data_IF_046075779355
#
_entry.id   IF_046075779355
#
_cell.length_a   1.000
_cell.length_b   1.000
_cell.length_c   1.000
_cell.angle_alpha   90.00
_cell.angle_beta   90.00
_cell.angle_gamma   90.00
#
_symmetry.space_group_name_H-M   'P 1'
#
loop_
_entity.id
_entity.type
_entity.pdbx_description
1 polymer ?
#
# COMPACT_ATOMS: atom_id res chain seq x y z
N UNK A 1 18.05 30.85 29.57
CA UNK A 1 17.41 29.63 29.98
C UNK A 1 18.42 28.37 30.00
N UNK A 2 18.28 27.45 31.08
CA UNK A 2 18.79 26.10 31.27
C UNK A 2 18.28 25.23 30.01
N UNK A 3 19.33 23.70 29.70
CA UNK A 3 19.02 23.05 29.18
C UNK A 3 17.92 21.59 29.35
N UNK A 4 17.96 21.82 30.89
CA UNK A 4 16.49 21.30 31.12
C UNK A 4 15.06 21.97 31.17
N UNK A 5 15.45 23.26 31.47
CA UNK A 5 14.14 24.24 30.63
C UNK A 5 13.67 24.31 29.69
N UNK A 6 14.76 24.38 28.57
CA UNK A 6 15.04 24.29 27.30
C UNK A 6 13.89 22.85 26.66
N UNK A 7 13.96 21.68 27.08
CA UNK A 7 13.63 20.98 27.02
C UNK A 7 12.02 20.64 27.63
N UNK A 8 11.95 21.43 28.29
CA UNK A 8 10.30 21.63 28.70
C UNK A 8 9.08 22.17 28.60
N UNK A 9 10.18 23.13 27.90
CA UNK A 9 9.22 24.46 27.17
C UNK A 9 9.08 24.42 25.99
N UNK A 10 10.41 23.84 24.94
CA UNK A 10 9.89 23.59 23.16
C UNK A 10 10.01 22.23 22.79
N UNK A 11 8.93 21.97 22.48
CA UNK A 11 8.71 20.37 21.97
C UNK A 11 8.94 20.48 20.26
N UNK A 12 9.68 20.10 19.82
CA UNK A 12 9.79 19.97 18.47
C UNK A 12 9.08 19.49 17.59
N UNK A 13 8.42 18.06 18.40
CA UNK A 13 7.34 17.69 17.68
C UNK A 13 6.27 18.04 17.08
N UNK A 14 5.95 19.18 17.25
CA UNK A 14 4.80 20.07 17.29
C UNK A 14 4.60 20.21 16.01
N UNK A 15 3.04 19.76 15.45
CA UNK A 15 2.84 19.56 13.66
C UNK A 15 3.24 18.08 13.06
N UNK A 16 3.96 17.68 13.99
CA UNK A 16 3.84 15.92 13.68
C UNK A 16 2.73 15.54 14.11
N UNK A 17 2.01 14.42 13.63
CA UNK A 17 0.94 14.14 14.03
C UNK A 17 1.28 12.55 14.47
N UNK A 18 0.60 12.44 16.09
CA UNK A 18 1.07 11.23 16.61
C UNK A 18 0.16 10.03 16.50
N UNK A 19 -0.81 10.41 15.64
CA UNK A 19 -1.65 9.43 15.49
C UNK A 19 -1.84 9.33 13.64
N UNK A 20 -1.75 8.02 13.08
CA UNK A 20 -2.40 7.90 11.86
C UNK A 20 -3.19 6.66 11.31
N UNK A 21 -3.60 6.33 10.20
CA UNK A 21 -4.02 5.29 9.60
C UNK A 21 -3.23 4.50 8.25
N UNK A 22 -3.68 3.36 8.70
CA UNK A 22 -2.83 2.48 7.71
C UNK A 22 -4.03 1.58 7.09
N UNK A 23 -3.96 1.52 5.58
CA UNK A 23 -5.29 0.45 4.65
C UNK A 23 -4.21 -0.93 4.60
N UNK A 24 -4.77 -1.76 5.09
CA UNK A 24 -4.36 -3.11 5.03
C UNK A 24 -5.50 -3.79 3.71
N UNK A 25 -5.22 -4.81 2.85
CA UNK A 25 -5.95 -5.74 1.74
C UNK A 25 -5.71 -7.03 2.54
N UNK A 26 -6.90 -7.62 3.39
CA UNK A 26 -6.84 -9.22 3.33
C UNK A 26 -6.99 -10.13 2.54
N UNK A 27 -7.07 -9.78 1.72
CA UNK A 27 -7.27 -10.63 -0.05
C UNK A 27 -5.68 -10.82 -0.33
N UNK A 28 -4.81 -9.59 -0.28
CA UNK A 28 -3.66 -10.00 -1.43
C UNK A 28 -2.75 -9.67 -0.16
N UNK A 29 -2.94 -9.31 1.38
CA UNK A 29 -2.05 -9.50 2.26
C UNK A 29 -1.15 -7.50 2.15
N UNK A 30 -1.24 -6.65 1.61
CA UNK A 30 -0.55 -5.55 1.09
C UNK A 30 -1.10 -4.36 1.80
N UNK A 31 -0.47 -3.32 1.79
CA UNK A 31 -0.66 -2.14 2.38
C UNK A 31 -0.69 -1.14 1.25
N UNK A 32 -1.98 -0.03 1.51
CA UNK A 32 -2.02 1.16 0.83
C UNK A 32 -0.72 2.37 1.04
N UNK A 33 -0.60 1.77 -0.22
CA UNK A 33 0.49 3.24 -0.22
C UNK A 33 -0.23 4.77 -1.21
N UNK A 34 -0.74 5.70 -0.63
CA UNK A 34 -1.42 6.69 -1.35
C UNK A 34 -0.12 7.29 -2.34
N UNK A 35 -1.30 7.48 -3.86
CA UNK A 35 -2.85 7.49 -4.04
C UNK A 35 -3.25 6.28 -4.22
N UNK A 36 -2.93 5.38 -4.85
CA UNK A 36 -3.12 4.28 -5.44
C UNK A 36 -2.33 2.88 -5.19
N UNK A 37 -1.35 2.89 -4.85
CA UNK A 37 -0.25 2.29 -4.60
C UNK A 37 -0.10 1.05 -3.70
N UNK A 38 -0.33 -0.58 -3.87
CA UNK A 38 -0.22 -1.17 -3.21
C UNK A 38 0.84 -2.23 -3.17
N UNK A 39 1.66 -2.47 -1.40
CA UNK A 39 3.17 -2.68 -1.40
C UNK A 39 3.07 -3.62 -0.67
N UNK A 40 3.52 -4.92 -0.90
CA UNK A 40 3.68 -5.51 0.33
C UNK A 40 4.82 -5.65 1.14
N UNK A 41 4.61 -5.71 2.59
CA UNK A 41 5.08 -5.31 3.55
C UNK A 41 4.77 -6.61 4.67
N UNK A 42 5.72 -7.06 5.09
CA UNK A 42 5.83 -7.78 6.17
C UNK A 42 5.57 -6.93 7.78
N UNK A 43 5.08 -7.45 8.50
CA UNK A 43 5.16 -6.87 9.72
C UNK A 43 6.55 -6.98 10.44
N UNK A 44 7.17 -5.74 11.10
CA UNK A 44 8.36 -5.19 11.40
C UNK A 44 9.25 -5.35 10.85
N UNK A 45 8.59 -5.20 9.25
CA UNK A 45 9.76 -4.84 7.77
C UNK A 45 10.15 -3.37 7.91
N UNK A 46 11.79 -3.46 6.98
CA UNK A 46 11.62 -2.12 6.16
C UNK A 46 10.82 -0.99 5.85
N UNK A 47 9.93 -2.22 5.03
CA UNK A 47 9.35 -1.50 4.02
C UNK A 47 7.64 -0.96 5.00
N UNK A 48 7.27 -1.34 5.82
CA UNK A 48 6.61 -1.10 6.79
C UNK A 48 6.94 0.35 7.67
N UNK A 49 7.93 -0.07 7.57
CA UNK A 49 8.51 1.24 8.32
C UNK A 49 8.31 2.76 7.24
N UNK A 50 9.28 2.11 5.80
CA UNK A 50 9.33 3.87 5.34
C UNK A 50 7.63 4.15 4.99
N UNK A 51 6.54 2.88 4.66
CA UNK A 51 5.26 3.33 4.72
C UNK A 51 4.62 4.55 5.56
N UNK A 52 5.09 3.71 6.53
CA UNK A 52 4.83 4.97 8.15
C UNK A 52 5.73 5.91 8.05
N UNK A 53 6.50 5.88 7.77
CA UNK A 53 7.54 7.47 7.49
C UNK A 53 6.72 8.32 6.43
N UNK A 54 6.36 8.22 5.28
CA UNK A 54 6.18 8.35 4.02
C UNK A 54 4.26 8.92 4.76
N UNK A 55 4.11 8.07 5.28
CA UNK A 55 2.44 8.61 5.95
C UNK A 55 2.47 10.02 7.02
N UNK A 56 3.61 10.27 7.32
CA UNK A 56 3.74 11.78 8.67
C UNK A 56 4.03 12.39 7.59
N UNK A 57 2.99 13.55 7.76
CA UNK A 57 2.67 14.86 7.53
C UNK A 57 4.20 15.73 8.18
N UNK A 58 4.65 16.66 7.69
CA UNK A 58 5.45 17.73 8.87
C UNK A 58 7.12 17.22 9.48
N UNK A 59 7.62 15.90 9.01
CA UNK A 59 8.66 15.35 9.25
C UNK A 59 10.22 15.73 8.46
N UNK A 60 9.33 16.60 7.09
CA UNK A 60 10.55 17.13 6.40
C UNK A 60 11.25 18.54 7.03
N UNK A 61 10.43 19.00 8.28
CA UNK A 61 10.99 20.02 9.08
C UNK A 61 12.40 19.80 9.84
N UNK A 62 11.97 18.73 10.53
CA UNK A 62 13.15 18.33 11.36
C UNK A 62 13.98 16.55 11.39
N UNK A 63 15.14 16.52 11.45
CA UNK A 63 16.09 15.56 11.16
C UNK A 63 15.66 14.01 11.65
N UNK A 64 15.21 13.75 10.85
CA UNK A 64 14.66 11.81 11.69
C UNK A 64 16.45 11.16 11.93
N UNK A 65 16.88 11.09 13.15
CA UNK A 65 17.52 10.17 13.65
C UNK A 65 17.48 8.74 13.47
N UNK A 66 16.76 8.50 14.18
CA UNK A 66 15.95 6.82 14.58
C UNK A 66 14.73 6.60 14.32
N UNK A 67 14.19 5.53 13.69
CA UNK A 67 13.32 4.84 13.62
C UNK A 67 12.86 3.43 13.89
N UNK A 68 12.63 3.32 14.97
CA UNK A 68 12.02 1.44 15.13
C UNK A 68 10.39 1.33 15.67
N UNK A 69 10.47 -0.05 15.75
CA UNK A 69 8.86 -0.52 15.97
C UNK A 69 9.01 -0.43 16.93
N UNK A 70 7.93 0.06 17.60
CA UNK A 70 7.97 -0.62 19.78
C UNK A 70 6.72 -1.73 19.79
N UNK A 71 7.01 -2.34 20.59
CA UNK A 71 6.36 -3.81 20.54
C UNK A 71 4.98 -3.50 20.88
N UNK A 72 3.59 -3.87 20.65
CA UNK A 72 2.12 -3.55 20.10
C UNK A 72 1.58 -5.03 20.24
N UNK A 73 0.46 -5.76 21.01
CA UNK A 73 -0.23 -6.44 21.42
C UNK A 73 -0.51 -6.97 19.74
N UNK A 74 -0.24 -8.40 19.83
CA UNK A 74 -0.77 -8.66 18.16
C UNK A 74 -2.11 -8.57 17.65
N UNK A 75 -3.22 -8.49 18.35
CA UNK A 75 -4.66 -8.52 18.23
C UNK A 75 -4.93 -7.37 18.21
N UNK A 76 -4.18 -6.30 18.39
CA UNK A 76 -4.76 -4.12 18.71
C UNK A 76 -5.15 -3.60 17.10
N UNK A 77 -4.60 -4.68 16.16
CA UNK A 77 -4.86 -3.90 14.72
C UNK A 77 -4.04 -2.27 15.36
N UNK A 78 -3.14 -2.30 15.88
CA UNK A 78 -2.04 -1.05 15.99
C UNK A 78 -0.68 -1.53 15.89
N UNK A 79 -0.02 -0.47 15.36
CA UNK A 79 1.52 -0.42 14.93
C UNK A 79 2.14 0.85 15.40
N UNK A 80 2.84 0.21 16.77
CA UNK A 80 3.76 1.45 17.36
C UNK A 80 4.73 1.85 16.71
N UNK A 81 5.65 3.17 16.07
CA UNK A 81 6.73 3.09 15.74
C UNK A 81 7.53 4.44 16.85
N UNK A 82 8.61 4.32 17.23
CA UNK A 82 9.50 5.08 18.16
C UNK A 82 10.20 5.72 17.38
N UNK A 83 9.99 7.30 17.35
CA UNK A 83 10.75 8.28 16.67
C UNK A 83 11.63 9.17 17.42
N UNK A 84 12.84 9.24 16.67
CA UNK A 84 13.87 9.92 17.29
C UNK A 84 13.96 10.91 16.33
N UNK A 85 13.79 12.50 16.74
CA UNK A 85 13.92 13.31 15.61
C UNK A 85 14.59 14.21 16.02
N UNK A 86 15.56 15.27 15.78
CA UNK A 86 16.45 16.19 15.84
C UNK A 86 16.24 17.44 15.35
N UNK A 87 16.18 18.52 16.19
CA UNK A 87 15.52 20.38 15.34
C UNK A 87 16.59 21.10 16.42
N UNK A 88 16.89 21.96 15.04
CA UNK A 88 17.44 23.58 15.90
C UNK A 88 16.32 24.29 16.53
N UNK A 89 16.65 24.49 17.89
CA UNK A 89 15.95 25.64 18.79
C UNK A 89 17.00 27.25 18.70
N UNK A 90 16.58 27.63 19.28
CA UNK A 90 16.60 29.66 19.99
C UNK A 90 18.23 29.33 20.37
N UNK A 91 19.33 30.23 19.28
CA UNK A 91 20.79 30.50 19.57
C UNK A 91 21.48 29.24 19.10
N UNK A 92 21.20 28.24 18.13
CA UNK A 92 21.78 27.50 17.58
C UNK A 92 22.02 25.54 18.59
N UNK A 93 20.90 25.71 19.32
CA UNK A 93 21.30 24.84 20.17
C UNK A 93 20.71 23.25 19.71
N UNK A 94 21.04 22.15 19.79
CA UNK A 94 20.19 21.00 18.75
C UNK A 94 20.04 20.18 20.28
N UNK A 95 18.20 19.90 19.79
CA UNK A 95 17.62 19.22 20.61
C UNK A 95 16.98 17.74 19.87
N UNK A 96 17.40 16.72 20.84
CA UNK A 96 16.72 15.94 20.35
C UNK A 96 15.61 15.53 21.00
N UNK A 97 14.75 15.13 20.51
CA UNK A 97 13.24 14.11 21.15
C UNK A 97 12.67 13.19 20.70
N UNK A 98 12.39 12.14 21.70
CA UNK A 98 11.84 10.88 21.24
C UNK A 98 10.57 10.75 21.47
N UNK A 99 9.46 10.05 20.26
CA UNK A 99 8.13 10.45 20.99
C UNK A 99 7.46 8.74 20.09
N UNK A 100 6.43 8.26 20.48
CA UNK A 100 6.22 6.88 19.80
C UNK A 100 4.36 7.62 18.74
N UNK A 101 4.45 7.24 17.13
CA UNK A 101 3.31 7.58 16.87
C UNK A 101 2.97 6.21 16.91
N UNK A 102 1.37 6.25 17.10
CA UNK A 102 0.89 5.06 16.90
C UNK A 102 -0.34 4.76 14.98
N UNK A 103 -0.32 4.12 14.62
CA UNK A 103 -0.72 3.82 13.24
C UNK A 103 -2.16 2.40 13.66
N UNK A 104 -3.20 3.42 13.75
CA UNK A 104 -4.40 2.17 13.17
C UNK A 104 -4.43 1.04 12.43
N UNK A 105 -4.56 0.03 12.42
CA UNK A 105 -4.68 -1.09 10.99
C UNK A 105 -6.37 -0.98 10.62
N UNK A 106 -6.96 0.11 9.33
CA UNK A 106 -8.27 -0.43 8.53
C UNK A 106 -7.67 -1.49 7.52
N UNK A 107 -8.92 -2.23 7.47
CA UNK A 107 -9.12 -2.98 6.52
C UNK A 107 -9.66 -2.14 5.13
N UNK A 108 -8.83 -2.53 4.29
CA UNK A 108 -9.87 -1.76 2.81
C UNK A 108 -8.88 -2.93 1.62
N UNK A 109 -10.23 -2.93 0.63
CA UNK A 109 -9.79 -4.25 -0.55
C UNK A 109 -9.18 -3.55 -1.10
N UNK A 110 -8.22 -3.49 -2.08
CA UNK A 110 -7.66 -3.06 -3.45
C UNK A 110 -8.42 -3.52 -4.34
N UNK A 111 -8.52 -2.76 -5.55
CA UNK A 111 -9.14 -2.60 -6.40
C UNK A 111 -9.08 -3.95 -7.33
N UNK A 112 -8.25 -4.69 -7.26
CA UNK A 112 -7.94 -6.05 -8.01
C UNK A 112 -8.71 -7.14 -7.27
N UNK A 113 -8.94 -7.12 -5.32
CA UNK A 113 -9.23 -8.17 -4.59
C UNK A 113 -11.03 -7.93 -4.94
N UNK A 114 -11.22 -6.47 -5.06
CA UNK A 114 -12.41 -6.11 -5.11
C UNK A 114 -13.27 -6.35 -6.63
N UNK A 115 -12.46 -6.39 -7.33
CA UNK A 115 -13.24 -6.95 -9.08
C UNK A 115 -13.32 -8.12 -8.93
N UNK A 116 -12.09 -9.59 -8.22
CA UNK A 116 -12.55 -10.88 -8.12
C UNK A 116 -13.26 -10.85 -7.31
N UNK A 117 -13.89 -10.43 -6.45
CA UNK A 117 -15.24 -10.77 -5.71
C UNK A 117 -16.40 -10.05 -6.07
N UNK A 118 -16.46 -9.35 -6.51
CA UNK A 118 -17.14 -8.65 -7.69
C UNK A 118 -17.97 -9.50 -8.73
N UNK A 119 -17.20 -10.63 -9.08
CA UNK A 119 -16.95 -11.26 -10.03
C UNK A 119 -17.19 -10.56 -11.26
N UNK A 120 -16.23 -9.25 -11.37
CA UNK A 120 -15.51 -8.74 -12.77
C UNK A 120 -14.47 -9.01 -13.55
N UNK A 121 -14.64 -10.21 -13.68
CA UNK A 121 -13.92 -11.16 -14.29
C UNK A 121 -13.03 -10.55 -15.57
N UNK A 122 -13.62 -10.08 -16.22
CA UNK A 122 -13.23 -9.69 -17.93
C UNK A 122 -13.55 -7.70 -18.42
N UNK A 123 -12.52 -6.69 -18.59
CA UNK A 123 -12.30 -5.64 -19.22
C UNK A 123 -13.15 -5.68 -20.59
N UNK A 124 -12.46 -6.68 -21.11
CA UNK A 124 -13.37 -6.71 -22.60
C UNK A 124 -13.52 -8.56 -22.76
N UNK A 125 -14.54 -8.45 -23.71
CA UNK A 125 -14.97 -9.58 -23.98
C UNK A 125 -15.13 -9.62 -26.06
N UNK A 126 -14.12 -10.41 -26.77
CA UNK A 126 -14.63 -10.35 -28.38
C UNK A 126 -15.53 -11.57 -28.45
N UNK A 127 -16.42 -11.50 -29.16
CA UNK A 127 -17.33 -12.37 -29.95
C UNK A 127 -17.16 -12.61 -31.13
N UNK A 128 -16.87 -13.69 -31.84
CA UNK A 128 -16.31 -14.41 -32.93
C UNK A 128 -17.70 -15.13 -33.49
N UNK A 129 -18.24 -15.24 -34.35
CA UNK A 129 -19.42 -15.79 -34.63
C UNK A 129 -19.76 -15.99 -36.26
N UNK A 130 -20.36 -16.89 -36.67
CA UNK A 130 -20.04 -17.73 -38.11
C UNK A 130 -21.22 -17.73 -38.50
N UNK A 131 -22.22 -17.29 -39.19
CA UNK A 131 -23.67 -17.33 -39.79
C UNK A 131 -23.19 -18.84 -40.71
N UNK A 132 -22.76 -19.78 -40.26
CA UNK A 132 -23.01 -20.93 -41.48
C UNK A 132 -22.81 -22.52 -40.76
N UNK A 133 -23.24 -23.76 -41.37
CA UNK A 133 -23.36 -24.62 -41.05
C UNK A 133 -22.05 -25.64 -40.81
N UNK A 134 -21.39 -24.94 -41.57
CA UNK A 134 -19.83 -25.34 -42.03
C UNK A 134 -18.94 -24.57 -41.01
N UNK A 135 -18.33 -25.54 -40.30
CA UNK A 135 -17.50 -24.81 -39.46
C UNK A 135 -16.02 -24.57 -39.72
N UNK A 136 -15.52 -24.91 -41.31
CA UNK A 136 -14.18 -25.05 -41.45
C UNK A 136 -13.21 -23.71 -41.41
N UNK A 137 -13.74 -22.40 -41.81
CA UNK A 137 -13.11 -21.31 -41.27
C UNK A 137 -12.87 -21.12 -39.66
N UNK A 138 -13.88 -21.82 -39.28
CA UNK A 138 -13.53 -21.57 -38.16
C UNK A 138 -12.67 -22.09 -36.88
N UNK A 139 -12.68 -23.52 -37.68
CA UNK A 139 -11.21 -24.06 -36.90
C UNK A 139 -10.41 -23.68 -37.77
N UNK A 140 -9.85 -23.59 -38.93
CA UNK A 140 -8.84 -22.23 -39.62
C UNK A 140 -8.19 -22.02 -39.02
N UNK A 141 -9.35 -20.66 -38.23
CA UNK A 141 -8.94 -19.62 -37.72
C UNK A 141 -7.88 -19.99 -36.22
N UNK A 142 -9.20 -21.12 -35.62
CA UNK A 142 -8.54 -21.52 -34.06
C UNK A 142 -7.19 -21.98 -34.59
N UNK A 143 -6.61 -23.02 -35.36
CA UNK A 143 -5.09 -23.36 -35.85
C UNK A 143 -4.50 -22.12 -36.26
N UNK A 144 -4.72 -21.10 -36.81
CA UNK A 144 -4.22 -19.98 -36.73
C UNK A 144 -3.61 -19.17 -35.03
N UNK A 145 -4.79 -18.95 -34.68
CA UNK A 145 -4.42 -18.32 -33.45
C UNK A 145 -3.54 -19.28 -32.61
N UNK A 146 -3.47 -20.66 -32.45
CA UNK A 146 -2.53 -21.54 -32.10
C UNK A 146 -1.19 -21.05 -32.71
N UNK A 147 -1.28 -21.43 -33.80
CA UNK A 147 0.10 -21.34 -34.60
C UNK A 147 1.25 -19.73 -34.19
N UNK A 148 0.15 -18.69 -33.93
CA UNK A 148 0.58 -17.14 -33.83
C UNK A 148 0.75 -17.03 -32.36
N UNK A 149 -0.02 -17.69 -31.59
CA UNK A 149 -0.34 -17.86 -29.83
C UNK A 149 -0.69 -16.66 -29.41
N UNK A 150 -1.85 -15.80 -30.10
CA UNK A 150 -2.66 -14.89 -30.46
C UNK A 150 -3.78 -14.80 -29.08
N UNK A 151 -3.56 -16.05 -28.32
CA UNK A 151 -4.28 -16.23 -27.01
C UNK A 151 -3.95 -16.49 -25.69
N UNK A 152 -2.53 -15.98 -25.33
CA UNK A 152 -1.94 -16.24 -24.45
C UNK A 152 -2.33 -14.95 -23.52
N UNK A 153 -2.57 -13.87 -23.78
CA UNK A 153 -3.37 -12.69 -22.81
C UNK A 153 -4.91 -13.11 -22.76
N UNK A 154 -5.36 -14.11 -23.14
CA UNK A 154 -6.93 -14.16 -23.24
C UNK A 154 -6.96 -15.20 -21.44
N UNK A 155 -8.01 -14.11 -20.34
CA UNK A 155 -8.50 -15.19 -19.03
C UNK A 155 -9.13 -15.98 -19.34
N UNK A 156 -10.10 -16.30 -20.38
CA UNK A 156 -10.68 -17.65 -20.42
C UNK A 156 -11.22 -17.80 -22.37
N UNK A 157 -11.38 -18.54 -22.70
CA UNK A 157 -12.43 -18.82 -23.76
C UNK A 157 -13.32 -20.06 -23.51
N UNK A 158 -14.69 -19.09 -23.83
CA UNK A 158 -15.97 -19.97 -23.48
C UNK A 158 -17.02 -19.94 -25.04
N UNK A 159 -16.60 -21.21 -25.48
CA UNK A 159 -17.70 -21.87 -25.91
C UNK A 159 -19.52 -21.51 -25.99
N UNK A 160 -19.78 -20.84 -27.05
CA UNK A 160 -21.13 -20.28 -27.07
C UNK A 160 -21.89 -21.14 -28.46
N UNK A 161 -22.85 -21.85 -28.11
CA UNK A 161 -23.72 -22.79 -29.08
C UNK A 161 -24.53 -21.56 -29.35
N UNK A 162 -24.16 -21.57 -30.75
CA UNK A 162 -25.10 -20.81 -31.80
C UNK A 162 -25.72 -21.38 -32.70
#
# INVERSE_FOLDING_TARGET
MCVACLRANVDISDGIPKQGTLFFCRGCERYLQPPAEWVVAALESRELLALCLKRLKGLNRVKLVDAGFAWTEPHSKRIKVKLTVQGEVMGGAVLQQTFIVEFSIQHQMCDACHRSEAQDYWRALVQVRQRANNRKTFYYLEQLILKHKAHENTLGIKPKHG
#
